data_IF_149794400175
#
_entry.id   IF_149794400175
#
_cell.length_a   1.000
_cell.length_b   1.000
_cell.length_c   1.000
_cell.angle_alpha   90.00
_cell.angle_beta   90.00
_cell.angle_gamma   90.00
#
_symmetry.space_group_name_H-M   'P 1'
#
loop_
_entity.id
_entity.type
_entity.pdbx_description
1 polymer ?
#
# COMPACT_ATOMS: atom_id res chain seq x y z
N UNK A 1 -40.30 4.02 -24.25
CA UNK A 1 -39.90 3.31 -23.17
C UNK A 1 -38.65 3.37 -22.56
N UNK A 2 -38.61 3.84 -21.82
CA UNK A 2 -36.88 4.10 -20.74
C UNK A 2 -36.18 2.93 -21.34
N UNK A 3 -34.55 3.63 -21.70
CA UNK A 3 -33.38 2.42 -22.26
C UNK A 3 -33.01 1.89 -20.71
N UNK A 4 -33.15 0.50 -20.28
CA UNK A 4 -32.22 0.09 -19.66
C UNK A 4 -31.18 0.60 -19.12
N UNK A 5 -30.91 1.34 -18.14
CA UNK A 5 -29.81 1.30 -17.60
C UNK A 5 -27.77 1.26 -17.67
N UNK A 6 -27.29 1.78 -18.34
CA UNK A 6 -26.06 1.09 -17.59
C UNK A 6 -25.48 1.18 -16.63
N UNK A 7 -25.72 -0.43 -16.50
CA UNK A 7 -25.19 -1.18 -14.92
C UNK A 7 -24.05 -0.35 -14.80
N UNK A 8 -23.31 0.11 -13.79
CA UNK A 8 -22.08 0.62 -13.07
C UNK A 8 -21.61 -0.93 -12.62
N UNK A 9 -21.11 -1.54 -13.38
CA UNK A 9 -20.32 -2.68 -12.70
C UNK A 9 -19.32 -2.45 -12.16
N UNK A 10 -19.45 -1.98 -10.62
CA UNK A 10 -18.25 -1.84 -9.63
C UNK A 10 -17.98 -2.65 -9.31
N UNK A 11 -16.86 -3.16 -8.95
CA UNK A 11 -16.13 -4.52 -8.41
C UNK A 11 -15.38 -4.16 -7.07
N UNK A 12 -15.46 -4.02 -6.14
CA UNK A 12 -15.07 -4.18 -5.10
C UNK A 12 -14.05 -5.26 -4.63
N UNK A 13 -12.84 -4.93 -4.23
CA UNK A 13 -11.76 -5.35 -3.66
C UNK A 13 -11.52 -5.67 -2.08
N UNK A 14 -11.41 -6.32 -1.74
CA UNK A 14 -11.35 -6.39 -0.19
C UNK A 14 -9.66 -7.17 0.43
N UNK A 15 -8.92 -5.72 0.14
CA UNK A 15 -7.74 -6.03 0.60
C UNK A 15 -7.66 -6.09 2.21
N UNK A 16 -6.43 -6.91 2.96
CA UNK A 16 -6.61 -7.07 4.32
C UNK A 16 -5.85 -5.48 4.67
N UNK A 17 -5.73 -5.12 5.75
CA UNK A 17 -5.35 -3.69 5.93
C UNK A 17 -4.31 -3.81 6.79
N UNK A 18 -3.45 -2.98 5.89
CA UNK A 18 -1.37 -2.94 6.49
C UNK A 18 -1.28 -1.83 7.66
N UNK A 19 -1.77 -1.66 9.42
CA UNK A 19 -1.99 -0.24 9.87
C UNK A 19 -0.43 0.37 9.74
N UNK A 20 0.99 -0.19 9.11
CA UNK A 20 2.37 0.86 9.12
C UNK A 20 2.33 1.52 7.72
N UNK A 21 1.10 1.40 7.02
CA UNK A 21 0.96 1.90 5.57
C UNK A 21 1.56 0.93 4.00
N UNK A 22 2.54 1.82 3.64
CA UNK A 22 3.57 1.60 2.89
C UNK A 22 4.67 1.06 2.75
N UNK A 23 5.82 0.86 2.58
CA UNK A 23 7.54 1.10 2.38
C UNK A 23 7.83 2.48 2.45
N UNK A 24 7.10 3.08 1.52
CA UNK A 24 7.15 4.80 1.69
C UNK A 24 6.42 5.47 2.68
N UNK A 25 5.81 5.62 3.08
CA UNK A 25 5.13 6.06 4.78
C UNK A 25 5.92 5.54 5.58
N UNK A 26 6.42 4.47 5.82
CA UNK A 26 7.79 3.66 7.02
C UNK A 26 9.15 4.50 6.61
N UNK A 27 9.46 4.63 5.64
CA UNK A 27 10.80 5.45 5.17
C UNK A 27 10.68 6.99 5.72
N UNK A 28 9.20 7.56 5.23
CA UNK A 28 9.34 9.14 5.59
C UNK A 28 9.47 8.85 6.92
N UNK A 29 8.55 8.38 7.88
CA UNK A 29 8.72 8.46 8.90
C UNK A 29 9.81 7.85 9.63
N UNK A 30 10.87 7.23 9.70
CA UNK A 30 11.86 6.71 10.01
C UNK A 30 12.54 8.21 9.57
N UNK A 31 12.98 8.92 8.48
CA UNK A 31 13.79 10.07 7.78
C UNK A 31 13.10 11.45 9.04
N UNK A 32 12.26 11.28 9.16
CA UNK A 32 11.80 12.53 10.21
C UNK A 32 12.70 12.53 11.41
N UNK A 33 12.58 10.94 11.96
CA UNK A 33 13.70 10.28 13.30
C UNK A 33 14.73 10.39 13.03
N UNK A 34 15.56 10.43 11.66
CA UNK A 34 16.82 10.19 11.29
C UNK A 34 17.10 8.81 11.34
N UNK A 35 16.31 7.91 11.42
CA UNK A 35 16.70 6.75 11.08
C UNK A 35 16.41 5.89 9.97
N UNK A 36 17.41 5.04 9.67
CA UNK A 36 17.42 4.49 8.77
C UNK A 36 17.56 2.55 8.74
N UNK A 37 16.66 2.31 7.04
CA UNK A 37 16.54 0.65 7.48
C UNK A 37 18.21 -0.05 7.41
N UNK A 38 18.33 -0.78 8.42
CA UNK A 38 19.63 -1.66 8.03
C UNK A 38 19.81 -2.66 6.72
N UNK A 39 21.22 -2.52 6.66
CA UNK A 39 21.10 -3.53 5.14
C UNK A 39 20.65 -4.90 5.06
N UNK A 40 20.75 -5.23 6.07
CA UNK A 40 19.82 -6.63 6.07
C UNK A 40 18.43 -6.57 6.08
N UNK A 41 17.83 -5.61 6.36
CA UNK A 41 16.50 -5.65 6.29
C UNK A 41 15.94 -4.51 4.89
N UNK A 42 17.20 -4.36 3.80
CA UNK A 42 17.03 -3.49 3.09
C UNK A 42 17.05 -5.07 2.17
N UNK A 43 18.07 -5.89 2.21
CA UNK A 43 18.13 -6.64 1.35
C UNK A 43 16.92 -8.22 1.72
N UNK A 44 16.41 -8.02 2.77
CA UNK A 44 15.33 -8.92 2.91
C UNK A 44 13.85 -8.56 2.01
N UNK A 45 13.85 -7.10 1.98
CA UNK A 45 12.70 -6.34 1.46
C UNK A 45 12.50 -6.81 0.00
N UNK A 46 13.93 -6.56 -0.66
CA UNK A 46 14.07 -6.95 -2.31
C UNK A 46 14.17 -8.41 -2.64
N UNK A 47 14.43 -8.66 -2.20
CA UNK A 47 14.02 -10.78 -1.87
C UNK A 47 12.74 -11.66 -2.28
N UNK A 48 11.80 -10.50 -2.02
CA UNK A 48 10.30 -11.08 -2.17
C UNK A 48 10.05 -11.27 -3.20
#
# INVERSE_FOLDING_TARGET
GPNPGTWNHEAYLLFPVHLDGTLLDSAKTMKMKKEFFSTITVLQIFRQ
#
